data_IF_206505518813
#
_entry.id   IF_206505518813
#
_cell.length_a   1.000
_cell.length_b   1.000
_cell.length_c   1.000
_cell.angle_alpha   90.00
_cell.angle_beta   90.00
_cell.angle_gamma   90.00
#
_symmetry.space_group_name_H-M   'P 1'
#
loop_
_entity.id
_entity.type
_entity.pdbx_description
1 polymer ?
#
# COMPACT_ATOMS: atom_id res chain seq x y z
N UNK A 1 27.03 -6.60 -18.82
CA UNK A 1 27.11 -8.24 -18.97
C UNK A 1 29.01 -7.98 -19.14
N UNK A 2 29.64 -7.09 -20.21
CA UNK A 2 31.06 -7.35 -20.24
C UNK A 2 31.85 -7.01 -19.00
N UNK A 3 31.27 -6.12 -17.88
CA UNK A 3 32.45 -5.38 -17.02
C UNK A 3 31.78 -6.29 -15.64
N UNK A 4 30.68 -7.11 -15.75
CA UNK A 4 30.65 -8.58 -14.79
C UNK A 4 31.45 -9.48 -14.70
N UNK A 5 31.32 -10.09 -16.09
CA UNK A 5 32.07 -11.07 -16.76
C UNK A 5 33.94 -10.61 -16.12
N UNK A 6 34.13 -9.54 -16.67
CA UNK A 6 36.02 -8.90 -16.26
C UNK A 6 36.09 -8.86 -14.88
N UNK A 7 35.29 -8.78 -13.94
CA UNK A 7 35.25 -8.80 -12.62
C UNK A 7 34.92 -9.87 -11.86
N UNK A 8 34.99 -11.67 -12.59
CA UNK A 8 34.54 -12.67 -12.16
C UNK A 8 33.58 -12.86 -11.51
N UNK A 9 32.43 -11.93 -11.97
CA UNK A 9 31.18 -11.68 -11.10
C UNK A 9 29.78 -12.25 -12.04
N UNK A 10 29.43 -13.40 -11.78
CA UNK A 10 28.06 -13.67 -12.76
C UNK A 10 27.30 -12.81 -12.99
N UNK A 11 26.74 -12.64 -14.61
CA UNK A 11 25.80 -11.97 -14.73
C UNK A 11 24.36 -11.85 -14.41
N UNK A 12 23.54 -10.89 -14.21
CA UNK A 12 22.34 -11.49 -13.73
C UNK A 12 21.48 -11.92 -14.53
N UNK A 13 20.16 -13.38 -14.11
CA UNK A 13 19.67 -14.55 -14.94
C UNK A 13 19.00 -13.56 -15.20
N UNK A 14 18.17 -12.07 -15.09
CA UNK A 14 17.09 -11.15 -15.94
C UNK A 14 17.56 -9.93 -15.59
N UNK A 15 17.14 -9.30 -17.05
CA UNK A 15 17.57 -8.12 -16.97
C UNK A 15 15.84 -7.46 -17.30
N UNK A 16 15.72 -6.56 -16.48
CA UNK A 16 13.82 -6.16 -16.80
C UNK A 16 14.21 -4.20 -16.85
N UNK A 17 13.78 -4.10 -18.27
CA UNK A 17 13.43 -2.95 -18.27
C UNK A 17 12.26 -1.88 -18.07
N UNK A 18 12.24 -0.76 -16.98
CA UNK A 18 11.41 0.32 -17.16
C UNK A 18 10.70 1.11 -17.66
N UNK A 19 9.86 1.66 -18.15
CA UNK A 19 9.26 2.97 -18.40
C UNK A 19 9.87 4.12 -18.63
N UNK A 20 9.25 5.03 -18.98
CA UNK A 20 9.55 6.79 -18.82
C UNK A 20 9.05 6.96 -17.37
N UNK A 21 9.42 8.18 -16.28
CA UNK A 21 8.20 8.88 -15.73
C UNK A 21 8.34 10.52 -16.77
N UNK A 22 6.88 9.98 -16.87
CA UNK A 22 6.18 11.76 -17.48
C UNK A 22 5.96 12.57 -16.75
N UNK A 23 6.08 13.62 -17.11
CA UNK A 23 4.99 14.91 -16.64
C UNK A 23 3.93 15.41 -17.35
N UNK A 24 2.98 15.40 -17.58
CA UNK A 24 1.92 15.65 -18.38
C UNK A 24 2.00 15.45 -19.59
N UNK A 25 2.32 14.07 -19.88
CA UNK A 25 2.38 13.17 -20.86
C UNK A 25 3.61 13.05 -21.70
N UNK A 26 4.42 14.51 -20.73
CA UNK A 26 5.73 14.57 -22.13
C UNK A 26 6.44 13.94 -21.07
N UNK A 27 8.28 13.89 -21.41
CA UNK A 27 9.05 13.47 -21.05
C UNK A 27 9.69 14.40 -20.38
N UNK A 28 9.92 14.85 -19.03
CA UNK A 28 10.66 15.85 -17.65
C UNK A 28 11.99 16.25 -18.59
N UNK A 29 12.05 17.33 -19.18
CA UNK A 29 13.55 18.04 -19.16
C UNK A 29 13.28 19.77 -18.56
N UNK A 30 14.54 19.63 -18.25
CA UNK A 30 14.48 21.06 -17.08
C UNK A 30 14.60 22.42 -18.13
N UNK A 31 14.76 22.28 -19.59
CA UNK A 31 14.13 22.95 -20.55
C UNK A 31 12.49 23.55 -20.57
N UNK A 32 11.88 22.46 -20.47
CA UNK A 32 10.62 22.59 -20.17
C UNK A 32 9.95 23.37 -19.04
N UNK A 33 10.94 23.27 -17.74
CA UNK A 33 10.50 23.47 -16.25
C UNK A 33 9.23 22.64 -15.64
N UNK A 34 8.99 21.17 -16.83
CA UNK A 34 8.42 20.45 -16.19
C UNK A 34 8.88 19.02 -15.63
N UNK A 35 9.91 19.29 -14.74
CA UNK A 35 10.35 18.38 -13.54
C UNK A 35 9.89 18.57 -12.34
N UNK A 36 9.59 17.41 -11.70
CA UNK A 36 9.35 16.98 -10.47
C UNK A 36 10.92 16.76 -9.34
N UNK A 37 10.73 18.38 -8.67
CA UNK A 37 12.06 17.55 -7.69
C UNK A 37 11.91 16.11 -7.09
N UNK A 38 12.50 15.42 -6.86
CA UNK A 38 12.05 14.08 -5.89
C UNK A 38 12.93 14.65 -4.67
N UNK A 39 13.89 15.82 -4.36
CA UNK A 39 14.09 16.13 -2.96
C UNK A 39 13.13 17.18 -2.65
N UNK A 40 12.43 17.49 -3.53
CA UNK A 40 11.41 18.80 -2.65
C UNK A 40 10.47 17.86 -2.37
N UNK A 41 9.89 17.61 -3.41
CA UNK A 41 9.11 15.99 -3.08
C UNK A 41 9.08 15.71 -1.12
N UNK A 42 10.14 15.27 -1.60
CA UNK A 42 11.18 14.14 -0.04
C UNK A 42 10.91 15.25 1.43
N UNK A 43 11.22 16.44 1.02
CA UNK A 43 11.11 17.36 2.10
C UNK A 43 9.85 18.43 2.23
N UNK A 44 8.91 18.18 1.31
CA UNK A 44 7.74 18.17 1.71
C UNK A 44 6.78 17.39 2.27
N UNK A 45 6.69 16.37 1.54
CA UNK A 45 5.57 14.77 1.87
C UNK A 45 6.40 14.09 2.78
N UNK A 46 7.72 14.10 2.98
CA UNK A 46 8.66 12.36 3.37
C UNK A 46 9.00 11.71 1.76
N UNK A 47 9.98 10.55 2.58
CA UNK A 47 10.25 9.50 1.27
C UNK A 47 9.73 8.78 0.95
N UNK A 48 8.98 8.25 1.86
CA UNK A 48 8.21 7.16 2.06
C UNK A 48 6.83 7.54 1.32
N UNK A 49 5.93 8.28 1.21
CA UNK A 49 4.98 8.82 0.89
C UNK A 49 5.01 8.65 -0.99
N UNK A 50 6.71 9.40 -1.19
CA UNK A 50 6.90 9.43 -2.50
C UNK A 50 7.24 8.01 -3.46
N UNK A 51 7.62 7.37 -2.50
CA UNK A 51 7.75 6.19 -2.82
C UNK A 51 6.55 4.87 -3.03
N UNK A 52 5.99 5.21 -2.09
CA UNK A 52 4.54 4.81 -2.43
C UNK A 52 3.95 5.21 -3.37
N UNK A 53 3.50 6.27 -3.40
CA UNK A 53 3.34 6.67 -4.79
C UNK A 53 3.83 6.27 -6.11
N UNK A 54 4.96 6.27 -6.62
CA UNK A 54 5.63 5.95 -7.61
C UNK A 54 5.66 4.16 -7.64
N UNK A 55 5.68 3.48 -6.82
CA UNK A 55 4.96 2.43 -7.08
C UNK A 55 4.08 2.00 -7.68
N UNK A 56 3.11 2.44 -6.88
CA UNK A 56 1.21 2.94 -7.04
C UNK A 56 0.79 2.99 -8.74
N UNK A 57 1.08 4.14 -8.42
CA UNK A 57 0.90 4.81 -9.90
C UNK A 57 1.14 4.58 -11.19
N UNK A 58 2.60 4.20 -11.06
CA UNK A 58 3.42 3.77 -12.40
C UNK A 58 3.70 2.25 -12.71
N UNK A 59 3.08 1.40 -13.17
CA UNK A 59 2.92 0.00 -13.71
C UNK A 59 4.48 -0.37 -14.35
N UNK A 60 5.20 -0.93 -13.31
CA UNK A 60 6.54 -1.31 -13.50
C UNK A 60 6.56 -2.23 -15.27
N UNK A 61 7.64 -1.56 -16.16
CA UNK A 61 7.54 -1.69 -17.47
C UNK A 61 6.71 -0.99 -18.49
N UNK A 62 6.12 0.21 -17.73
CA UNK A 62 5.22 1.23 -19.07
C UNK A 62 5.87 2.41 -18.32
N UNK A 63 4.94 3.15 -18.81
CA UNK A 63 5.48 4.63 -18.91
C UNK A 63 4.58 5.09 -17.95
N UNK A 64 5.08 6.05 -16.78
CA UNK A 64 4.22 6.60 -15.74
C UNK A 64 4.26 7.84 -15.70
N UNK A 65 2.91 8.83 -15.72
CA UNK A 65 2.73 9.78 -15.60
C UNK A 65 2.30 10.36 -14.49
N UNK A 66 2.99 10.95 -13.69
CA UNK A 66 3.09 11.90 -12.19
C UNK A 66 2.62 13.56 -12.52
N UNK A 67 2.24 13.40 -11.27
CA UNK A 67 1.81 14.77 -10.65
C UNK A 67 1.45 15.07 -9.51
N UNK A 68 2.22 16.18 -8.77
CA UNK A 68 1.92 16.75 -7.68
C UNK A 68 0.50 16.28 -7.31
N UNK A 69 -0.47 16.59 -8.11
CA UNK A 69 -2.26 16.44 -7.21
C UNK A 69 -2.40 14.81 -6.92
N UNK A 70 -2.21 14.47 -8.54
CA UNK A 70 -1.74 12.66 -8.42
C UNK A 70 -1.35 12.37 -6.46
N UNK A 71 0.00 12.78 -6.45
CA UNK A 71 0.69 12.00 -5.14
C UNK A 71 -0.28 13.25 -3.77
N UNK A 72 -0.38 13.81 -3.90
CA UNK A 72 -1.30 14.63 -2.90
C UNK A 72 -2.56 13.72 -2.71
N UNK A 73 -3.43 13.32 -3.59
CA UNK A 73 -4.25 12.56 -3.79
C UNK A 73 -4.07 11.42 -3.26
N UNK A 74 -3.02 10.60 -3.63
CA UNK A 74 -2.94 9.39 -3.20
C UNK A 74 -2.66 9.15 -1.81
N UNK A 75 -1.96 10.27 -1.34
CA UNK A 75 -1.48 10.30 0.08
C UNK A 75 -2.57 10.54 1.11
N UNK A 76 -3.39 11.25 0.49
CA UNK A 76 -4.95 11.42 1.62
C UNK A 76 -5.72 10.48 1.06
N UNK A 77 -5.58 9.81 0.16
CA UNK A 77 -7.07 8.90 0.01
C UNK A 77 -6.05 7.55 0.77
N UNK A 78 -5.26 6.70 0.37
CA UNK A 78 -5.02 5.62 0.55
C UNK A 78 -3.97 5.42 2.16
N UNK A 79 -3.18 6.24 2.39
CA UNK A 79 -2.26 6.41 3.63
C UNK A 79 -3.05 7.12 4.66
N UNK A 80 -3.46 8.26 4.45
CA UNK A 80 -4.17 9.56 5.79
C UNK A 80 -5.46 8.57 5.86
N UNK A 81 -6.18 8.62 4.97
CA UNK A 81 -8.39 8.15 4.94
C UNK A 81 -8.40 6.39 5.23
N UNK A 82 -7.65 5.84 4.78
CA UNK A 82 -7.53 4.66 4.26
C UNK A 82 -6.93 4.03 5.64
N UNK A 83 -5.63 3.72 5.20
CA UNK A 83 -4.13 3.19 6.28
C UNK A 83 -4.57 3.87 7.65
N UNK A 84 -4.24 5.60 7.79
CA UNK A 84 -3.96 5.90 8.94
C UNK A 84 -5.31 6.02 9.81
N UNK A 85 -6.46 6.17 9.12
CA UNK A 85 -8.12 6.16 9.84
C UNK A 85 -8.32 4.58 10.32
N UNK A 86 -7.71 3.69 9.29
CA UNK A 86 -8.24 2.53 10.20
C UNK A 86 -7.49 2.14 11.11
N UNK A 87 -5.82 2.53 11.10
CA UNK A 87 -5.19 2.14 12.30
C UNK A 87 -5.46 3.59 13.67
N UNK A 88 -6.17 4.44 13.72
CA UNK A 88 -6.74 5.38 14.64
C UNK A 88 -7.31 4.70 15.10
N UNK A 89 -8.63 4.65 14.79
CA UNK A 89 -10.17 3.91 14.99
C UNK A 89 -9.62 2.63 15.67
N UNK A 90 -8.94 1.24 15.13
CA UNK A 90 -8.32 0.47 16.01
C UNK A 90 -8.04 0.61 17.14
N UNK A 91 -6.52 1.32 17.07
CA UNK A 91 -6.29 1.59 18.13
C UNK A 91 -6.60 2.13 19.24
N UNK A 92 -7.93 3.48 19.00
CA UNK A 92 -8.38 4.31 19.74
C UNK A 92 -9.70 3.41 20.36
N UNK A 93 -9.84 2.16 19.57
CA UNK A 93 -11.12 1.58 20.29
C UNK A 93 -10.43 0.56 21.35
N UNK A 94 -9.64 0.82 21.08
CA UNK A 94 -8.44 -0.95 22.26
C UNK A 94 -8.26 0.08 23.10
N UNK A 95 -7.63 1.32 22.86
CA UNK A 95 -7.24 2.09 24.31
C UNK A 95 -8.75 2.30 25.23
N UNK A 96 -9.52 2.94 24.65
CA UNK A 96 -10.85 3.16 25.59
C UNK A 96 -11.68 1.71 25.80
N UNK A 97 -11.10 0.62 25.44
CA UNK A 97 -12.40 -0.50 25.77
C UNK A 97 -11.61 -1.60 26.24
N UNK A 98 -10.35 -1.47 26.26
CA UNK A 98 -9.22 -2.91 26.56
C UNK A 98 -8.43 -2.76 27.61
N UNK A 99 -7.87 -1.27 28.08
CA UNK A 99 -6.73 -0.68 28.10
C UNK A 99 -5.08 -0.99 27.39
N UNK A 100 -5.38 -0.73 26.18
CA UNK A 100 -4.27 -0.87 25.20
C UNK A 100 -3.96 -2.70 25.00
N UNK A 101 -4.86 -3.42 25.86
CA UNK A 101 -4.49 -5.10 25.60
C UNK A 101 -5.41 -5.29 24.38
N UNK A 102 -4.89 -6.12 23.72
CA UNK A 102 -5.36 -7.13 22.36
C UNK A 102 -6.47 -8.11 23.27
N UNK A 103 -7.65 -8.19 23.24
CA UNK A 103 -8.55 -9.33 23.82
C UNK A 103 -8.13 -10.61 23.67
N UNK A 104 -8.13 -11.45 24.50
CA UNK A 104 -7.78 -12.98 23.90
C UNK A 104 -9.45 -13.27 22.95
N UNK A 105 -8.92 -14.15 22.32
CA UNK A 105 -9.50 -14.73 20.77
C UNK A 105 -10.61 -15.81 21.20
N UNK A 106 -11.60 -15.42 21.85
CA UNK A 106 -12.66 -16.23 21.78
C UNK A 106 -13.40 -17.54 21.10
N UNK A 107 -13.99 -16.91 20.07
CA UNK A 107 -15.02 -17.55 18.66
C UNK A 107 -15.15 -16.42 17.74
N UNK A 108 -14.87 -16.60 16.31
CA UNK A 108 -15.18 -16.08 15.25
C UNK A 108 -16.54 -16.37 14.76
N UNK A 109 -17.42 -15.49 14.61
CA UNK A 109 -18.50 -15.66 13.78
C UNK A 109 -18.01 -15.85 12.36
N UNK A 110 -19.48 -15.82 11.63
CA UNK A 110 -18.80 -16.28 9.97
C UNK A 110 -18.43 -15.03 9.12
N UNK A 111 -18.73 -13.73 9.55
CA UNK A 111 -18.16 -12.88 9.11
C UNK A 111 -16.87 -12.64 9.13
N UNK A 112 -16.50 -12.82 10.40
CA UNK A 112 -14.98 -12.50 11.05
C UNK A 112 -14.04 -14.01 9.90
N UNK A 113 -14.77 -15.39 9.83
CA UNK A 113 -14.35 -16.47 8.99
C UNK A 113 -13.83 -15.91 7.78
N UNK A 114 -15.05 -15.34 7.30
CA UNK A 114 -15.00 -14.58 5.59
C UNK A 114 -14.13 -13.79 5.38
N UNK A 115 -13.61 -12.58 6.34
CA UNK A 115 -12.87 -11.76 5.78
C UNK A 115 -11.22 -12.55 6.01
N UNK A 116 -11.03 -12.85 7.33
CA UNK A 116 -10.02 -14.15 7.57
C UNK A 116 -9.10 -15.14 6.45
N UNK A 117 -10.58 -15.98 5.81
CA UNK A 117 -10.82 -16.40 4.59
C UNK A 117 -9.84 -15.82 3.38
N UNK A 118 -10.76 -14.66 3.12
CA UNK A 118 -10.23 -14.04 2.49
C UNK A 118 -9.16 -13.11 2.04
N UNK A 119 -7.84 -12.75 3.45
CA UNK A 119 -6.83 -12.25 3.51
C UNK A 119 -5.91 -13.84 3.07
N UNK A 120 -6.14 -15.50 3.23
CA UNK A 120 -5.32 -16.21 3.52
C UNK A 120 -5.45 -16.92 1.88
N UNK A 121 -6.41 -16.80 1.16
CA UNK A 121 -6.92 -17.01 0.15
C UNK A 121 -5.87 -16.15 -1.52
N UNK A 122 -5.64 -15.11 -0.39
CA UNK A 122 -5.07 -14.13 -1.78
C UNK A 122 -3.60 -14.19 -1.94
N UNK A 123 -2.80 -14.99 -0.74
CA UNK A 123 -1.19 -14.90 -0.45
C UNK A 123 -0.48 -15.69 -2.02
N UNK A 124 -1.32 -16.73 -2.45
CA UNK A 124 -0.87 -16.97 -3.64
C UNK A 124 -1.17 -16.18 -5.06
N UNK A 125 -1.82 -15.30 -4.87
CA UNK A 125 -2.20 -14.13 -5.69
C UNK A 125 -0.45 -12.74 -5.47
N UNK A 126 -0.20 -12.65 -4.18
CA UNK A 126 0.60 -11.72 -3.63
C UNK A 126 2.11 -12.15 -4.64
N UNK A 127 2.03 -13.67 -3.91
CA UNK A 127 3.41 -14.30 -4.45
C UNK A 127 3.79 -13.83 -6.32
N UNK A 128 2.62 -14.40 -6.81
CA UNK A 128 2.64 -14.31 -8.58
C UNK A 128 2.94 -12.55 -8.43
N UNK A 129 2.17 -11.85 -8.33
CA UNK A 129 2.90 -10.20 -8.58
C UNK A 129 3.88 -9.93 -7.85
N UNK A 130 4.24 -10.49 -7.18
CA UNK A 130 6.20 -10.54 -6.69
C UNK A 130 6.81 -10.87 -8.08
N UNK A 131 6.47 -12.33 -7.96
CA UNK A 131 7.50 -12.67 -9.09
C UNK A 131 7.66 -12.44 -10.36
N UNK A 132 6.40 -11.72 -11.09
CA UNK A 132 6.48 -10.96 -11.98
C UNK A 132 6.48 -9.52 -11.98
N UNK A 133 7.04 -8.95 -10.79
CA UNK A 133 7.20 -7.87 -10.67
C UNK A 133 6.29 -6.60 -10.87
N UNK A 134 4.80 -7.20 -10.79
CA UNK A 134 3.67 -6.29 -11.11
C UNK A 134 3.48 -5.75 -9.57
N UNK A 135 4.67 -4.55 -9.41
CA UNK A 135 4.57 -4.15 -7.90
C UNK A 135 3.76 -3.44 -7.71
N UNK A 136 2.81 -2.68 -8.53
CA UNK A 136 1.59 -1.75 -8.57
C UNK A 136 0.08 -2.58 -7.90
N UNK A 137 0.52 -3.98 -8.82
CA UNK A 137 -0.96 -4.71 -8.92
C UNK A 137 -0.80 -5.17 -7.60
N UNK A 138 0.47 -5.48 -6.76
CA UNK A 138 0.60 -5.79 -5.33
C UNK A 138 0.56 -4.71 -4.20
N UNK A 139 0.34 -4.25 -4.45
CA UNK A 139 0.51 -2.57 -3.55
C UNK A 139 -1.02 -1.97 -3.48
N UNK A 140 -1.67 -2.21 -5.14
CA UNK A 140 -3.29 -2.12 -5.13
C UNK A 140 -4.08 -2.65 -4.27
N UNK A 141 -3.13 -4.32 -4.24
CA UNK A 141 -4.83 -5.64 -4.15
C UNK A 141 -4.11 -5.50 -1.96
N UNK A 142 -2.79 -4.82 -2.01
CA UNK A 142 -3.27 -4.45 -0.61
C UNK A 142 -4.05 -3.03 0.23
N UNK A 143 -4.05 -2.19 -0.92
CA UNK A 143 -4.65 -1.00 -0.15
C UNK A 143 -6.05 -1.59 -0.39
N UNK A 144 -6.74 -2.73 -1.46
CA UNK A 144 -8.11 -2.68 -1.59
C UNK A 144 -8.53 -3.80 -0.07
N UNK A 145 -7.66 -4.47 0.74
CA UNK A 145 -7.79 -5.37 1.92
C UNK A 145 -8.21 -4.16 2.67
N UNK A 146 -7.32 -3.21 2.44
CA UNK A 146 -7.57 -2.19 3.65
C UNK A 146 -8.79 -1.58 3.54
N UNK A 147 -9.49 -1.26 2.58
CA UNK A 147 -10.60 -1.43 2.27
C UNK A 147 -12.17 -1.82 3.17
N UNK A 148 -11.19 -3.02 2.66
CA UNK A 148 -12.24 -4.23 3.26
C UNK A 148 -12.45 -4.75 4.63
N UNK A 149 -11.10 -3.94 5.46
CA UNK A 149 -10.67 -4.54 6.74
C UNK A 149 -11.29 -3.02 7.12
N UNK A 150 -11.56 -1.72 7.15
CA UNK A 150 -12.19 -0.74 7.34
C UNK A 150 -13.58 -0.88 7.27
N UNK A 151 -14.27 -1.26 5.93
CA UNK A 151 -15.65 -1.57 5.82
C UNK A 151 -15.89 -2.71 6.98
N UNK A 152 -15.31 -3.52 6.99
CA UNK A 152 -15.58 -4.78 8.29
C UNK A 152 -15.51 -3.75 9.65
N UNK A 153 -14.75 -3.33 10.00
CA UNK A 153 -15.01 -2.27 11.17
C UNK A 153 -15.99 -1.49 11.30
N UNK A 154 -17.02 -1.14 10.19
CA UNK A 154 -17.75 -0.44 10.15
C UNK A 154 -18.63 -1.35 10.47
N UNK A 155 -19.13 -2.06 9.92
CA UNK A 155 -20.10 -3.34 9.63
C UNK A 155 -20.92 -3.90 10.97
N UNK A 156 -19.16 -4.51 11.92
CA UNK A 156 -19.41 -4.61 12.98
C UNK A 156 -19.70 -4.07 13.96
N UNK A 157 -18.98 -3.08 14.02
CA UNK A 157 -19.78 -1.42 15.21
C UNK A 157 -19.50 -1.58 16.41
N UNK A 158 -17.95 -2.33 16.72
CA UNK A 158 -17.82 -2.79 18.11
C UNK A 158 -18.15 -1.63 19.41
N UNK A 159 -18.13 -0.54 18.94
CA UNK A 159 -19.00 0.51 19.81
C UNK A 159 -20.20 0.37 20.78
N UNK A 160 -20.61 -0.13 19.81
CA UNK A 160 -22.58 -0.90 20.05
C UNK A 160 -22.29 -1.79 21.07
N UNK A 161 -21.75 -3.04 20.57
CA UNK A 161 -21.44 -4.08 21.30
C UNK A 161 -20.33 -4.43 22.46
N UNK A 162 -20.28 -2.98 23.23
CA UNK A 162 -19.58 -3.10 25.10
C UNK A 162 -19.59 -3.77 25.51
N UNK A 163 -21.73 -4.63 26.20
CA UNK A 163 -21.66 -5.76 26.69
C UNK A 163 -21.90 -6.88 26.61
N UNK A 164 -21.53 -7.07 25.82
CA UNK A 164 -21.21 -8.35 24.64
C UNK A 164 -19.99 -8.63 24.90
N UNK A 165 -18.97 -9.53 25.68
CA UNK A 165 -17.79 -10.03 26.15
C UNK A 165 -17.20 -11.09 24.89
N UNK A 166 -18.76 -11.99 24.18
CA UNK A 166 -18.45 -12.62 23.06
C UNK A 166 -17.78 -11.71 22.04
N UNK A 167 -17.83 -10.35 21.77
CA UNK A 167 -18.27 -9.34 20.39
C UNK A 167 -16.89 -9.03 20.69
N UNK A 168 -16.49 -8.24 21.74
CA UNK A 168 -15.32 -7.54 21.85
C UNK A 168 -13.88 -7.78 22.05
N UNK A 169 -14.36 -9.23 21.27
CA UNK A 169 -12.57 -10.11 20.59
C UNK A 169 -12.44 -10.31 19.75
#
# INVERSE_FOLDING_TARGET
PAFLLAADINPPKRVFGHGWILSGDEKMSKSKGNILDPLEIIDTYGLDPLRYYLIKEVSFGNDGNISQEKLESCINSDLANNYGNLCQRVLAFCNKNSNFEVPENNTFNEDDKLILDQYSKHYESLLKYSDNQDVNLYINFIVDQLFAANKYFNDQEPWKKKNDKLRMN
#
